data_IF_702551789180
#
_entry.id   IF_702551789180
#
_cell.length_a   1.000
_cell.length_b   1.000
_cell.length_c   1.000
_cell.angle_alpha   90.00
_cell.angle_beta   90.00
_cell.angle_gamma   90.00
#
_symmetry.space_group_name_H-M   'P 1'
#
loop_
_entity.id
_entity.type
_entity.pdbx_description
1 polymer ?
#
# COMPACT_ATOMS: atom_id res chain seq x y z
N UNK A 1 14.77 -17.10 -9.36
CA UNK A 1 13.80 -17.89 -7.91
C UNK A 1 13.21 -16.40 -7.71
N UNK A 2 11.94 -17.26 -7.11
CA UNK A 2 11.22 -15.93 -7.11
C UNK A 2 10.42 -16.79 -5.65
N UNK A 3 10.88 -17.44 -4.73
CA UNK A 3 10.33 -18.56 -3.39
C UNK A 3 11.41 -18.00 -2.50
N UNK A 4 10.78 -18.55 -1.54
CA UNK A 4 11.61 -18.81 0.16
C UNK A 4 11.68 -20.40 0.08
N UNK A 5 12.74 -20.28 0.11
CA UNK A 5 13.65 -21.90 0.09
C UNK A 5 13.56 -22.32 1.82
N UNK A 6 12.61 -23.32 2.09
CA UNK A 6 13.06 -23.73 4.14
C UNK A 6 14.19 -24.79 3.68
N UNK A 7 14.63 -25.26 5.07
CA UNK A 7 15.95 -26.24 5.58
C UNK A 7 15.59 -27.35 5.13
N UNK A 8 13.92 -27.54 5.51
CA UNK A 8 13.59 -28.68 5.13
C UNK A 8 12.79 -29.05 3.90
N UNK A 9 13.98 -27.97 2.72
CA UNK A 9 13.33 -28.50 1.11
C UNK A 9 12.17 -27.90 0.66
N UNK A 10 11.23 -27.36 1.54
CA UNK A 10 10.08 -26.57 1.02
C UNK A 10 10.21 -25.15 0.43
N UNK A 11 9.82 -24.94 -1.01
CA UNK A 11 9.78 -23.51 -1.14
C UNK A 11 8.00 -23.43 -1.49
N UNK A 12 8.29 -22.03 -1.03
CA UNK A 12 6.85 -21.38 -0.36
C UNK A 12 7.38 -20.30 -1.94
N UNK A 13 5.97 -20.08 -2.94
CA UNK A 13 6.06 -18.62 -3.75
C UNK A 13 5.51 -17.79 -3.29
N UNK A 14 5.88 -16.67 -2.87
CA UNK A 14 4.93 -15.52 -2.66
C UNK A 14 4.14 -14.81 -3.66
N UNK A 15 4.71 -14.52 -4.71
CA UNK A 15 3.77 -14.09 -5.39
C UNK A 15 3.84 -14.77 -7.31
N UNK A 16 3.23 -14.64 -8.26
CA UNK A 16 3.39 -15.45 -9.23
C UNK A 16 3.56 -13.93 -10.16
N UNK A 17 4.90 -14.03 -10.96
CA UNK A 17 4.65 -13.28 -11.81
C UNK A 17 3.62 -12.42 -12.74
N UNK A 18 3.66 -11.61 -13.71
CA UNK A 18 2.89 -11.56 -14.86
C UNK A 18 3.52 -12.17 -15.94
N UNK A 19 3.27 -12.85 -17.09
CA UNK A 19 3.96 -13.31 -17.83
C UNK A 19 4.02 -11.70 -18.98
N UNK A 20 5.17 -12.07 -19.56
CA UNK A 20 5.35 -10.83 -20.36
C UNK A 20 4.96 -11.10 -22.08
N UNK A 21 4.15 -12.18 -21.90
CA UNK A 21 3.33 -12.16 -23.38
C UNK A 21 1.63 -13.19 -22.84
N UNK A 22 1.04 -13.22 -23.73
CA UNK A 22 -0.25 -14.34 -22.93
C UNK A 22 0.05 -15.63 -23.93
N UNK A 23 0.77 -15.81 -24.55
CA UNK A 23 1.13 -16.92 -25.42
C UNK A 23 1.24 -18.26 -24.30
N UNK A 24 1.93 -17.77 -22.81
CA UNK A 24 2.05 -18.74 -21.88
C UNK A 24 0.91 -18.67 -20.94
N UNK A 25 0.16 -19.69 -21.27
CA UNK A 25 -1.01 -19.85 -20.79
C UNK A 25 -1.08 -20.55 -19.70
N UNK A 26 -0.27 -21.18 -18.73
CA UNK A 26 -0.07 -21.62 -17.76
C UNK A 26 0.59 -20.71 -16.82
N UNK A 27 1.70 -19.97 -17.17
CA UNK A 27 1.71 -18.48 -16.24
C UNK A 27 0.90 -17.62 -16.35
N UNK A 28 0.28 -17.76 -17.15
CA UNK A 28 -1.00 -16.82 -17.17
C UNK A 28 -1.91 -17.21 -15.87
N UNK A 29 -2.43 -18.18 -16.28
CA UNK A 29 -3.50 -18.90 -14.95
C UNK A 29 -2.23 -18.98 -13.49
N UNK A 30 -1.07 -18.64 -13.56
CA UNK A 30 -0.62 -18.77 -12.47
C UNK A 30 -0.52 -17.75 -11.57
N UNK A 31 -0.50 -16.37 -12.44
CA UNK A 31 -0.62 -15.16 -12.36
C UNK A 31 -1.70 -14.84 -11.71
N UNK A 32 -3.21 -15.30 -12.31
CA UNK A 32 -4.24 -14.66 -11.85
C UNK A 32 -4.71 -15.66 -10.76
N UNK A 33 -4.06 -16.31 -9.93
CA UNK A 33 -3.59 -17.03 -8.79
C UNK A 33 -3.58 -15.91 -7.41
N UNK A 34 -2.68 -15.10 -7.66
CA UNK A 34 -2.66 -14.18 -6.97
C UNK A 34 -3.59 -13.20 -6.48
N UNK A 35 -4.19 -13.19 -5.19
CA UNK A 35 -4.72 -12.46 -4.45
C UNK A 35 -4.10 -11.03 -3.70
N UNK A 36 -4.70 -10.18 -4.36
CA UNK A 36 -4.93 -8.77 -3.62
C UNK A 36 -5.62 -8.29 -2.70
N UNK A 37 -5.64 -7.91 -1.45
CA UNK A 37 -7.01 -7.51 -0.27
C UNK A 37 -6.26 -6.72 0.08
N UNK A 38 -7.10 -5.93 0.61
CA UNK A 38 -7.59 -4.36 1.21
C UNK A 38 -7.75 -4.80 2.79
N UNK A 39 -7.61 -4.20 3.84
CA UNK A 39 -8.05 -4.37 5.35
C UNK A 39 -7.78 -2.78 5.64
N UNK A 40 -9.47 -2.11 6.56
CA UNK A 40 -9.54 -1.32 6.87
C UNK A 40 -8.62 -0.99 8.25
N UNK A 41 -8.85 -0.22 9.21
CA UNK A 41 -8.46 -0.02 10.08
C UNK A 41 -7.91 -0.81 10.94
N UNK A 42 -6.30 -1.65 10.75
CA UNK A 42 -5.70 -2.40 10.76
C UNK A 42 -4.69 -2.42 12.22
N UNK A 43 -4.93 -2.56 13.18
CA UNK A 43 -4.48 -3.03 14.85
C UNK A 43 -2.81 -3.60 14.12
N UNK A 44 -1.85 -2.46 14.35
CA UNK A 44 -0.47 -3.01 14.21
C UNK A 44 -0.05 -3.32 16.00
N UNK A 45 -0.35 -2.83 16.44
CA UNK A 45 -0.15 -2.44 17.89
C UNK A 45 -0.97 -2.21 18.92
N UNK A 46 -1.29 -2.05 20.34
CA UNK A 46 -2.10 -2.21 20.62
C UNK A 46 -2.27 -0.35 21.00
N UNK A 47 -3.12 -0.12 21.10
CA UNK A 47 -3.64 1.68 20.46
C UNK A 47 -3.16 1.99 19.70
N UNK A 48 -2.91 1.80 18.41
CA UNK A 48 -2.55 1.84 17.25
C UNK A 48 -3.02 1.33 15.77
N UNK A 49 -3.37 1.80 14.96
CA UNK A 49 -4.50 1.11 13.92
C UNK A 49 -3.54 2.10 12.31
N UNK A 50 -3.45 1.36 11.55
CA UNK A 50 -3.59 2.20 10.44
C UNK A 50 -4.49 2.03 9.78
N UNK A 51 -5.32 2.89 8.88
CA UNK A 51 -6.16 2.91 8.15
C UNK A 51 -6.53 2.15 7.29
N UNK A 52 -5.40 2.04 6.39
CA UNK A 52 -5.35 0.82 5.20
C UNK A 52 -4.08 0.32 4.81
N UNK A 53 -4.34 -1.12 4.87
CA UNK A 53 -3.24 -2.31 4.68
C UNK A 53 -3.70 -2.81 3.09
N UNK A 54 -3.01 -2.74 2.54
CA UNK A 54 -3.24 -4.08 1.17
C UNK A 54 -1.67 -4.75 1.29
N UNK A 55 -2.44 -6.37 1.24
CA UNK A 55 -2.03 -7.43 0.67
C UNK A 55 -1.34 -8.11 -0.23
N UNK A 56 -1.05 -8.48 -0.61
CA UNK A 56 -0.46 -9.99 -1.76
C UNK A 56 -0.61 -11.29 -1.23
N UNK A 57 -1.55 -11.79 -1.60
CA UNK A 57 -1.11 -13.74 -1.07
C UNK A 57 -0.96 -13.28 0.29
N UNK A 58 -1.81 -12.65 1.03
CA UNK A 58 -1.83 -12.24 2.51
C UNK A 58 -0.55 -11.68 3.23
N UNK A 59 0.34 -11.31 2.68
CA UNK A 59 1.69 -10.48 3.35
C UNK A 59 0.84 -9.15 2.82
N UNK A 60 1.14 -8.09 4.00
CA UNK A 60 1.28 -6.52 4.01
C UNK A 60 2.36 -6.35 3.20
N UNK A 61 1.96 -5.42 2.20
CA UNK A 61 2.93 -4.77 1.33
C UNK A 61 2.93 -3.36 1.31
N UNK A 62 1.42 -2.69 1.27
CA UNK A 62 1.98 -1.31 1.21
C UNK A 62 0.68 -0.82 2.68
N UNK A 63 1.00 0.64 3.90
CA UNK A 63 0.33 1.18 4.17
C UNK A 63 -0.05 2.27 4.06
N UNK A 64 -1.67 2.55 4.45
CA UNK A 64 -1.79 4.09 4.10
C UNK A 64 -2.40 4.90 5.27
N UNK A 65 -2.25 5.89 5.32
CA UNK A 65 -2.84 6.92 6.61
C UNK A 65 -3.63 8.08 5.72
N UNK A 66 -4.93 7.45 5.92
CA UNK A 66 -5.64 9.11 5.15
C UNK A 66 -6.61 10.30 5.86
N UNK A 67 -6.49 11.09 5.25
CA UNK A 67 -7.02 12.77 5.90
C UNK A 67 -7.76 13.45 4.59
N UNK A 68 -9.10 13.89 5.84
CA UNK A 68 -9.63 14.34 4.84
C UNK A 68 -9.84 15.85 4.81
N UNK A 69 -9.84 17.23 3.53
CA UNK A 69 -8.78 18.16 4.16
C UNK A 69 -10.69 18.75 3.90
N UNK A 70 -11.54 18.29 4.77
CA UNK A 70 -12.91 18.37 5.22
C UNK A 70 -12.90 18.65 6.53
N UNK A 71 -12.04 18.08 7.32
CA UNK A 71 -11.71 18.36 8.71
C UNK A 71 -10.60 18.99 9.14
N UNK A 72 -10.66 20.18 8.45
CA UNK A 72 -8.97 21.32 8.17
C UNK A 72 -7.41 20.14 8.25
N UNK A 73 -7.82 18.71 8.35
CA UNK A 73 -6.48 17.77 7.87
C UNK A 73 -6.28 17.42 6.87
N UNK A 74 -4.83 17.93 6.46
CA UNK A 74 -4.00 17.35 5.48
C UNK A 74 -3.23 16.42 5.07
N UNK A 75 -2.41 15.86 3.69
CA UNK A 75 -0.61 15.08 4.00
C UNK A 75 0.10 15.21 5.61
N UNK A 76 -0.13 16.92 5.47
CA UNK A 76 1.11 17.11 6.29
C UNK A 76 0.89 16.29 7.19
N UNK A 77 -0.66 16.28 7.95
CA UNK A 77 -0.65 15.81 9.61
C UNK A 77 -0.84 14.19 9.03
N UNK A 78 -0.42 13.82 7.91
CA UNK A 78 -0.51 12.17 7.66
C UNK A 78 0.95 12.05 8.07
N UNK A 79 2.03 12.92 7.39
CA UNK A 79 3.36 12.67 7.45
C UNK A 79 3.48 12.89 9.06
N UNK A 80 2.92 13.80 9.86
CA UNK A 80 3.79 13.98 11.08
C UNK A 80 3.09 12.86 11.97
N UNK A 81 1.81 12.10 11.59
CA UNK A 81 1.46 10.97 12.15
C UNK A 81 2.62 10.09 12.13
N UNK A 82 3.06 9.69 10.59
CA UNK A 82 4.21 8.38 11.05
C UNK A 82 5.36 8.99 11.61
N UNK A 83 6.00 10.35 11.69
CA UNK A 83 7.10 10.51 12.06
C UNK A 83 6.91 10.94 13.99
N UNK A 84 6.14 10.95 14.10
CA UNK A 84 5.78 11.71 15.87
C UNK A 84 4.98 10.45 16.70
N UNK A 85 4.07 10.07 15.84
CA UNK A 85 3.11 9.39 16.56
C UNK A 85 2.79 8.02 16.58
N UNK A 86 3.33 7.27 15.44
CA UNK A 86 3.37 6.15 14.97
C UNK A 86 4.63 5.01 15.54
N UNK A 87 4.64 3.89 16.04
CA UNK A 87 5.77 3.79 16.38
C UNK A 87 6.01 2.55 15.17
N UNK A 88 7.54 2.36 14.76
CA UNK A 88 7.86 1.68 13.64
C UNK A 88 8.89 0.93 13.88
N UNK A 89 9.03 0.47 14.92
CA UNK A 89 9.70 -0.96 15.83
C UNK A 89 8.58 -2.10 15.22
N UNK A 90 7.19 -2.13 15.26
CA UNK A 90 6.24 -3.37 15.21
C UNK A 90 6.50 -3.76 13.53
N UNK A 91 6.67 -5.00 13.51
CA UNK A 91 6.73 -5.35 12.11
C UNK A 91 6.04 -4.87 10.96
N UNK A 92 4.55 -4.77 11.31
CA UNK A 92 4.35 -4.44 9.93
C UNK A 92 4.74 -2.77 9.33
N UNK A 93 5.67 -2.06 10.01
CA UNK A 93 5.99 -0.86 9.83
C UNK A 93 7.59 -0.98 9.53
N UNK A 94 7.79 -1.78 10.49
CA UNK A 94 9.56 -2.48 10.30
C UNK A 94 10.41 -2.53 9.14
N UNK A 95 11.57 -1.50 8.73
CA UNK A 95 12.22 -1.65 7.68
C UNK A 95 12.59 -2.63 7.04
N UNK A 96 12.06 -3.53 6.25
CA UNK A 96 12.78 -4.70 5.68
C UNK A 96 12.44 -5.83 6.00
N UNK A 97 11.14 -5.62 7.05
CA UNK A 97 10.48 -7.06 7.86
C UNK A 97 9.64 -6.61 7.68
N UNK A 98 8.41 -5.66 7.35
CA UNK A 98 7.04 -5.11 7.21
C UNK A 98 7.05 -4.83 6.28
N UNK A 99 5.66 -3.69 5.39
CA UNK A 99 5.37 -3.22 4.30
C UNK A 99 6.99 -2.77 3.53
N UNK A 100 6.30 -2.45 2.17
CA UNK A 100 7.17 -2.26 1.22
C UNK A 100 7.24 -0.60 1.22
N UNK A 101 6.79 0.15 1.27
CA UNK A 101 6.40 1.44 1.33
C UNK A 101 4.96 2.02 2.38
N UNK A 102 5.18 3.42 2.75
CA UNK A 102 4.20 3.52 3.95
C UNK A 102 3.68 4.96 2.99
N UNK A 103 2.31 5.17 2.80
CA UNK A 103 1.80 6.30 2.04
C UNK A 103 1.07 7.14 2.60
N UNK A 104 1.10 8.90 3.28
CA UNK A 104 0.44 9.71 3.42
C UNK A 104 0.04 10.25 2.25
N UNK A 105 -1.43 10.14 2.53
CA UNK A 105 -2.52 10.78 1.17
C UNK A 105 -3.71 11.59 2.03
N UNK A 106 -4.18 11.93 0.82
CA UNK A 106 -5.15 13.16 1.31
C UNK A 106 -6.34 13.32 0.51
N UNK A 107 -7.06 13.85 -0.11
CA UNK A 107 -7.88 14.40 -1.06
C UNK A 107 -6.95 14.54 -2.44
N UNK A 108 -5.73 14.97 -2.44
CA UNK A 108 -5.21 16.14 -3.87
C UNK A 108 -3.85 15.78 -3.50
N UNK A 109 -3.21 15.28 -2.63
CA UNK A 109 -1.59 14.38 -2.35
C UNK A 109 -1.15 13.50 -2.27
N UNK A 110 -0.33 12.70 -2.33
CA UNK A 110 0.34 11.45 -1.88
C UNK A 110 1.60 11.61 -1.86
N UNK A 111 1.93 11.26 -0.87
CA UNK A 111 3.47 10.85 -0.80
C UNK A 111 3.96 9.75 -0.16
N UNK A 112 5.19 9.51 0.03
CA UNK A 112 5.27 8.04 -0.14
C UNK A 112 6.81 8.29 0.65
N UNK A 113 6.84 6.95 1.30
CA UNK A 113 8.19 6.75 2.33
C UNK A 113 8.38 4.94 2.37
N UNK A 114 9.57 4.64 2.19
CA UNK A 114 9.81 3.54 2.28
C UNK A 114 10.48 2.59 3.50
N UNK A 115 11.13 4.30 4.05
CA UNK A 115 11.89 3.60 5.05
C UNK A 115 11.64 4.35 6.67
N UNK A 116 10.66 3.66 7.63
CA UNK A 116 9.96 4.67 9.00
C UNK A 116 11.05 4.68 9.50
N UNK A 117 11.79 6.19 10.25
CA UNK A 117 12.72 6.46 10.86
C UNK A 117 12.28 7.64 12.24
N UNK A 118 11.28 7.59 12.58
CA UNK A 118 10.58 8.55 13.64
C UNK A 118 10.54 9.69 12.59
N UNK A 119 11.09 11.10 13.13
CA UNK A 119 11.48 12.24 12.79
C UNK A 119 12.42 12.42 11.34
N UNK A 120 13.40 11.17 11.48
CA UNK A 120 14.35 11.27 9.91
C UNK A 120 13.39 10.25 8.87
N UNK A 121 12.47 10.16 9.28
CA UNK A 121 11.41 9.28 7.91
C UNK A 121 11.47 10.53 6.82
N UNK A 122 11.70 10.23 5.75
CA UNK A 122 11.48 11.35 4.47
C UNK A 122 10.70 10.68 3.58
N UNK A 123 9.88 11.58 3.53
CA UNK A 123 8.61 10.91 2.55
C UNK A 123 8.55 12.11 0.99
N UNK A 124 8.62 11.18 -0.21
CA UNK A 124 8.39 11.87 -1.52
C UNK A 124 7.50 12.03 -2.21
N UNK A 125 7.19 13.13 -2.79
CA UNK A 125 5.59 12.89 -3.63
C UNK A 125 5.73 11.71 -4.46
N UNK A 126 4.33 11.25 -4.49
CA UNK A 126 4.25 10.30 -5.33
C UNK A 126 3.58 10.17 -6.71
N UNK A 127 2.18 11.26 -6.16
CA UNK A 127 1.82 11.44 -7.47
C UNK A 127 2.09 13.00 -8.23
N UNK A 128 2.46 13.25 -9.50
CA UNK A 128 3.14 13.59 -10.42
C UNK A 128 2.51 15.23 -10.18
N UNK A 129 1.85 15.60 -9.17
CA UNK A 129 1.06 16.81 -8.73
C UNK A 129 0.87 17.85 -9.79
N UNK A 130 0.33 18.64 -9.34
CA UNK A 130 -0.82 19.35 -10.16
C UNK A 130 -1.97 19.45 -10.91
N UNK A 131 -3.33 19.47 -10.37
CA UNK A 131 -4.02 19.91 -11.43
C UNK A 131 -5.11 18.85 -12.02
N UNK A 132 -4.56 17.68 -11.53
CA UNK A 132 -5.65 16.29 -11.42
C UNK A 132 -5.64 15.57 -10.38
N UNK A 133 -7.30 15.81 -10.19
CA UNK A 133 -7.74 15.16 -9.06
C UNK A 133 -7.27 14.11 -9.08
N UNK A 134 -6.84 13.03 -7.91
CA UNK A 134 -7.04 11.82 -7.83
C UNK A 134 -8.89 11.52 -7.55
N UNK A 135 -8.91 11.04 -8.99
CA UNK A 135 -10.38 10.54 -8.63
C UNK A 135 -10.45 9.16 -8.31
N UNK A 136 -10.93 8.97 -7.24
CA UNK A 136 -11.00 7.52 -6.42
C UNK A 136 -12.44 7.14 -7.48
N UNK A 137 -12.00 6.12 -8.24
CA UNK A 137 -12.97 5.21 -8.76
C UNK A 137 -13.36 4.15 -7.28
N UNK A 138 -15.13 4.32 -7.16
CA UNK A 138 -15.67 2.95 -6.61
C UNK A 138 -15.95 1.63 -7.27
N UNK A 139 -15.20 1.05 -6.31
CA UNK A 139 -15.35 -0.33 -7.31
C UNK A 139 -16.37 -1.01 -6.16
N UNK A 140 -17.68 -1.64 -6.18
CA UNK A 140 -18.29 -2.73 -5.56
C UNK A 140 -17.94 -4.13 -5.97
N UNK A 141 -16.90 -4.80 -4.65
CA UNK A 141 -17.11 -6.34 -5.02
C UNK A 141 -17.59 -7.14 -3.50
N UNK A 142 -18.40 -7.83 -3.84
CA UNK A 142 -19.33 -8.68 -2.74
C UNK A 142 -20.03 -8.24 -1.63
N UNK A 143 -20.43 -6.81 -2.30
CA UNK A 143 -21.37 -6.26 -1.15
C UNK A 143 -20.38 -4.90 -0.47
N UNK A 144 -18.80 -5.28 -0.78
CA UNK A 144 -18.28 -4.13 -0.08
C UNK A 144 -17.77 -3.16 -1.14
N UNK A 145 -17.63 -1.55 -0.83
CA UNK A 145 -16.99 -0.92 -1.45
C UNK A 145 -15.75 -0.53 -1.29
N UNK A 146 -14.81 -0.63 -2.46
CA UNK A 146 -13.42 -0.56 -2.72
C UNK A 146 -13.35 0.72 -3.55
N UNK A 147 -12.38 1.30 -2.90
CA UNK A 147 -11.52 2.99 -3.76
C UNK A 147 -10.18 2.68 -3.96
N UNK A 148 -10.32 2.93 -5.66
CA UNK A 148 -8.90 3.49 -6.34
C UNK A 148 -8.67 4.75 -6.74
N UNK A 149 -7.95 5.00 -6.73
CA UNK A 149 -7.06 6.26 -7.10
C UNK A 149 -6.65 6.11 -8.80
N UNK A 150 -7.65 6.48 -9.48
CA UNK A 150 -7.11 6.77 -10.50
C UNK A 150 -6.33 8.17 -11.02
N UNK A 151 -5.49 8.10 -11.67
CA UNK A 151 -4.83 8.99 -12.60
C UNK A 151 -5.62 8.89 -13.63
N UNK A 152 -6.02 10.57 -13.95
CA UNK A 152 -6.99 10.52 -15.89
C UNK A 152 -5.56 11.58 -16.31
N UNK A 153 -4.86 10.92 -17.00
CA UNK A 153 -4.47 11.52 -18.02
C UNK A 153 -5.23 13.13 -18.70
N UNK A 154 -4.70 14.43 -18.70
CA UNK A 154 -5.23 15.48 -19.31
C UNK A 154 -5.27 14.99 -20.90
N UNK A 155 -6.50 15.18 -21.22
CA UNK A 155 -6.43 15.62 -22.74
C UNK A 155 -6.37 17.07 -22.93
N UNK A 156 -5.14 16.74 -23.80
CA UNK A 156 -5.34 18.29 -24.52
C UNK A 156 -5.91 18.47 -25.47
#
# INVERSE_FOLDING_TARGET
>A
KHGVEFDNGVSLTLMYRKPATTFNQKAEALYQQNVLSVMEEVWHKEGERIDLVIFLNGIAIFTFELKCNTSGQNYEDTIRQYKFERDYNPRLLKFKAGCLAHFAMDLNEVYMCTNLKGKSSFFLPFNKGCGVGIHFGKVSLDGHEYFFARSIPRQF
#
